data_IF_169777513873
#
_entry.id   IF_169777513873
#
_cell.length_a   1.000
_cell.length_b   1.000
_cell.length_c   1.000
_cell.angle_alpha   90.00
_cell.angle_beta   90.00
_cell.angle_gamma   90.00
#
_symmetry.space_group_name_H-M   'P 1'
#
loop_
_entity.id
_entity.type
_entity.pdbx_description
1 polymer ?
#
# COMPACT_ATOMS: atom_id res chain seq x y z
N UNK A 1 -32.75 44.36 24.32
CA UNK A 1 -31.76 44.05 24.63
C UNK A 1 -31.64 42.81 24.51
N UNK A 2 -31.14 41.59 23.06
CA UNK A 2 -31.40 40.50 23.53
C UNK A 2 -29.06 39.86 23.74
N UNK A 3 -29.34 39.43 25.00
CA UNK A 3 -28.24 39.52 25.43
C UNK A 3 -27.57 38.26 24.61
N UNK A 4 -26.69 38.71 24.03
CA UNK A 4 -25.83 37.32 22.85
C UNK A 4 -24.34 36.57 24.02
N UNK A 5 -24.53 35.99 25.32
CA UNK A 5 -23.59 35.39 26.19
C UNK A 5 -23.03 34.17 25.79
N UNK A 6 -23.63 33.31 24.55
CA UNK A 6 -23.25 32.88 23.36
C UNK A 6 -22.64 32.61 22.25
N UNK A 7 -21.94 33.94 21.86
CA UNK A 7 -21.21 34.39 20.61
C UNK A 7 -20.15 33.53 20.85
N UNK A 8 -19.51 33.45 18.97
CA UNK A 8 -18.05 32.90 19.39
C UNK A 8 -17.29 33.48 19.73
N UNK A 9 -16.94 34.96 20.37
CA UNK A 9 -16.00 35.29 21.01
C UNK A 9 -15.84 34.80 22.68
N UNK A 10 -16.82 34.91 22.99
CA UNK A 10 -16.88 34.11 23.84
C UNK A 10 -16.06 32.83 24.75
N UNK A 11 -15.81 33.48 25.90
CA UNK A 11 -15.00 31.69 26.37
C UNK A 11 -16.33 30.61 26.92
N UNK A 12 -16.68 30.07 26.00
CA UNK A 12 -17.69 28.66 26.50
C UNK A 12 -18.64 29.01 25.37
N UNK A 13 -18.41 30.38 23.87
CA UNK A 13 -19.39 30.37 23.37
C UNK A 13 -19.80 29.58 21.91
N UNK A 14 -20.39 29.55 21.04
CA UNK A 14 -21.11 28.55 20.16
C UNK A 14 -19.92 28.55 19.01
N UNK A 15 -19.34 27.03 18.55
CA UNK A 15 -18.34 26.99 17.35
C UNK A 15 -19.42 27.73 16.15
N UNK A 16 -18.48 28.63 15.25
CA UNK A 16 -18.94 28.89 14.18
C UNK A 16 -18.73 28.40 13.52
N UNK A 17 -17.68 27.28 12.49
CA UNK A 17 -17.66 26.31 12.09
C UNK A 17 -17.25 25.05 12.28
N UNK A 18 -18.41 24.28 13.38
CA UNK A 18 -18.11 23.29 13.88
C UNK A 18 -18.21 21.84 13.01
N UNK A 19 -17.29 20.82 12.92
CA UNK A 19 -17.00 19.70 11.83
C UNK A 19 -18.50 19.31 11.68
N UNK A 20 -17.99 18.92 10.54
CA UNK A 20 -19.55 17.90 9.85
C UNK A 20 -18.64 16.87 9.46
N UNK A 21 -20.02 15.90 8.90
CA UNK A 21 -19.48 15.07 8.21
C UNK A 21 -19.01 15.04 6.72
N UNK A 22 -17.60 14.98 5.90
CA UNK A 22 -17.59 15.42 4.75
C UNK A 22 -16.95 14.13 3.83
N UNK A 23 -17.39 13.74 2.67
CA UNK A 23 -16.90 12.81 2.11
C UNK A 23 -15.42 13.11 1.34
N UNK A 24 -14.16 12.79 1.46
CA UNK A 24 -12.88 13.02 0.76
C UNK A 24 -13.17 11.68 -0.38
N UNK A 25 -13.75 11.08 -0.82
CA UNK A 25 -13.71 10.71 -1.58
C UNK A 25 -13.49 11.85 -3.07
N UNK A 26 -12.56 11.27 -3.85
CA UNK A 26 -12.31 12.03 -5.22
C UNK A 26 -12.74 10.97 -6.25
N UNK A 27 -13.86 10.47 -7.18
CA UNK A 27 -13.91 10.01 -7.94
C UNK A 27 -12.72 9.91 -9.38
N UNK A 28 -12.35 8.93 -9.67
CA UNK A 28 -11.15 8.91 -11.53
C UNK A 28 -11.58 7.91 -12.02
N UNK A 29 -11.68 8.11 -13.11
CA UNK A 29 -11.46 7.40 -14.00
C UNK A 29 -10.68 6.14 -14.53
N UNK A 30 -11.20 4.97 -14.81
CA UNK A 30 -10.63 3.88 -14.54
C UNK A 30 -9.19 3.84 -15.62
N UNK A 31 -9.14 4.40 -16.72
CA UNK A 31 -8.08 4.39 -17.56
C UNK A 31 -6.49 5.40 -16.53
N UNK A 32 -7.18 6.32 -16.23
CA UNK A 32 -6.16 7.05 -15.22
C UNK A 32 -5.46 6.33 -14.06
N UNK A 33 -6.49 5.87 -13.31
CA UNK A 33 -6.02 4.80 -12.01
C UNK A 33 -4.91 3.33 -12.65
N UNK A 34 -4.83 2.81 -13.93
CA UNK A 34 -4.58 2.31 -14.42
C UNK A 34 -2.80 2.68 -14.89
N UNK A 35 -2.77 4.16 -15.08
CA UNK A 35 -2.35 4.93 -16.05
C UNK A 35 -1.02 5.32 -14.75
N UNK A 36 -1.82 5.58 -13.71
CA UNK A 36 -0.89 5.81 -12.37
C UNK A 36 -0.63 4.66 -11.55
N UNK A 37 -0.75 3.68 -11.74
CA UNK A 37 0.02 2.14 -11.43
C UNK A 37 1.28 1.80 -12.35
N UNK A 38 0.86 2.07 -13.91
CA UNK A 38 2.07 1.66 -14.53
C UNK A 38 2.97 2.59 -14.54
N UNK A 39 2.82 4.14 -14.20
CA UNK A 39 3.87 5.04 -13.84
C UNK A 39 4.68 4.59 -12.81
N UNK A 40 3.72 4.23 -11.66
CA UNK A 40 4.76 3.94 -10.36
C UNK A 40 5.52 2.75 -10.42
N UNK A 41 5.05 1.94 -10.95
CA UNK A 41 6.22 0.55 -10.95
C UNK A 41 6.97 1.42 -11.99
N UNK A 42 6.94 1.79 -13.07
CA UNK A 42 8.08 2.19 -13.98
C UNK A 42 8.56 2.90 -13.22
N UNK A 43 8.37 3.84 -12.51
CA UNK A 43 9.67 4.60 -11.57
C UNK A 43 10.01 3.55 -10.65
N UNK A 44 9.71 2.58 -9.90
CA UNK A 44 10.27 1.53 -9.62
C UNK A 44 11.20 0.65 -9.87
N UNK A 45 10.68 0.45 -11.54
CA UNK A 45 12.36 -0.33 -12.23
C UNK A 45 13.17 0.88 -12.32
N UNK A 46 13.35 2.22 -13.02
CA UNK A 46 14.15 3.22 -13.34
C UNK A 46 15.02 3.36 -11.65
N UNK A 47 14.43 3.56 -10.76
CA UNK A 47 15.32 3.92 -9.30
C UNK A 47 16.50 1.68 -8.88
N UNK A 48 16.10 0.65 -9.67
CA UNK A 48 16.15 -0.17 -9.53
C UNK A 48 15.26 -0.84 -7.77
N UNK A 49 14.09 -0.60 -7.99
CA UNK A 49 14.09 -1.36 -6.39
C UNK A 49 12.12 -2.07 -6.98
N UNK A 50 12.37 -2.68 -8.11
CA UNK A 50 11.76 -3.93 -8.47
C UNK A 50 12.30 -5.25 -8.35
N UNK A 51 12.48 -6.29 -7.24
CA UNK A 51 13.08 -7.20 -7.44
C UNK A 51 11.96 -8.26 -7.63
N UNK A 52 12.24 -8.84 -8.69
CA UNK A 52 11.33 -9.88 -9.20
C UNK A 52 12.35 -11.48 -8.81
N UNK A 53 11.28 -12.24 -8.07
CA UNK A 53 11.75 -13.42 -7.44
C UNK A 53 10.64 -14.52 -8.30
N UNK A 54 11.56 -15.68 -8.18
CA UNK A 54 11.45 -17.08 -8.83
C UNK A 54 9.66 -17.63 -8.15
N UNK A 55 9.78 -17.36 -6.77
CA UNK A 55 8.90 -18.24 -5.69
C UNK A 55 8.85 -17.94 -4.34
N UNK A 56 7.72 -17.72 -3.76
CA UNK A 56 7.87 -17.36 -2.36
C UNK A 56 7.45 -18.25 -1.61
N UNK A 57 8.23 -19.71 -1.70
CA UNK A 57 7.54 -20.75 -1.05
C UNK A 57 8.20 -21.38 0.44
N UNK A 58 7.27 -20.91 1.45
CA UNK A 58 7.62 -21.10 2.79
C UNK A 58 7.45 -22.32 3.19
N UNK A 59 8.11 -22.97 3.79
CA UNK A 59 7.77 -24.65 4.27
C UNK A 59 6.39 -24.00 5.84
N UNK A 60 6.75 -23.07 6.21
CA UNK A 60 5.83 -22.84 7.58
C UNK A 60 5.93 -21.53 7.95
N UNK A 61 4.85 -21.02 8.16
CA UNK A 61 4.26 -19.36 8.71
C UNK A 61 4.93 -18.93 10.09
N UNK A 62 6.42 -18.54 9.17
CA UNK A 62 7.87 -18.07 10.49
C UNK A 62 8.31 -17.06 10.50
N UNK A 63 8.15 -15.75 10.91
CA UNK A 63 8.34 -14.28 10.71
C UNK A 63 10.18 -14.78 10.23
N UNK A 64 10.74 -15.39 11.03
CA UNK A 64 12.15 -15.46 11.20
C UNK A 64 12.19 -15.85 9.96
N UNK A 65 12.12 -16.58 8.95
CA UNK A 65 12.43 -16.83 7.05
C UNK A 65 11.90 -15.92 6.25
N UNK A 66 10.71 -15.17 6.51
CA UNK A 66 10.64 -14.18 5.88
C UNK A 66 11.75 -13.24 5.92
N UNK A 67 11.82 -12.83 7.16
CA UNK A 67 12.88 -11.71 7.55
C UNK A 67 14.24 -12.21 7.00
N UNK A 68 14.91 -13.13 6.99
CA UNK A 68 16.21 -13.66 6.11
C UNK A 68 15.92 -13.65 4.35
N UNK A 69 14.74 -13.92 4.15
CA UNK A 69 14.74 -13.73 2.53
C UNK A 69 14.82 -12.14 2.45
N UNK A 70 14.03 -11.62 3.14
CA UNK A 70 13.97 -9.43 2.60
C UNK A 70 15.44 -9.25 3.16
N UNK A 71 16.30 -9.89 3.85
CA UNK A 71 17.83 -9.33 4.07
C UNK A 71 18.43 -10.26 3.10
N UNK A 72 18.56 -11.16 2.80
CA UNK A 72 19.20 -11.53 1.65
C UNK A 72 18.69 -10.93 0.34
N UNK A 73 17.53 -10.35 -0.24
CA UNK A 73 17.67 -9.28 -0.98
C UNK A 73 17.55 -8.09 -1.19
N UNK A 74 18.31 -7.44 0.39
CA UNK A 74 18.38 -6.03 0.88
C UNK A 74 17.23 -5.35 0.83
N UNK A 75 16.07 -5.68 1.10
CA UNK A 75 14.53 -4.92 0.73
C UNK A 75 14.00 -4.84 2.12
N UNK A 76 14.54 -3.56 2.37
CA UNK A 76 14.25 -2.58 3.66
C UNK A 76 13.04 -2.18 2.94
N UNK A 77 12.17 -1.81 4.16
CA UNK A 77 10.10 -0.87 3.84
C UNK A 77 9.83 -1.83 2.53
N UNK A 78 9.87 -3.30 2.92
CA UNK A 78 9.46 -3.92 1.10
C UNK A 78 7.86 -4.26 0.90
N UNK A 79 7.13 -3.86 -0.29
CA UNK A 79 5.65 -4.75 -0.72
C UNK A 79 5.76 -5.91 -1.52
N UNK A 80 5.61 -6.75 -0.77
CA UNK A 80 5.54 -8.25 -1.10
C UNK A 80 4.42 -8.47 -2.07
N UNK A 81 4.40 -8.55 -3.74
CA UNK A 81 3.10 -9.24 -4.46
C UNK A 81 3.59 -10.24 -4.67
N UNK A 82 2.08 -11.07 -4.22
CA UNK A 82 2.04 -12.45 -4.80
C UNK A 82 0.80 -12.29 -5.88
N UNK A 83 1.04 -13.81 -6.85
CA UNK A 83 -0.06 -13.83 -7.25
C UNK A 83 -1.12 -14.22 -6.55
N UNK A 84 -1.64 -15.16 -6.11
CA UNK A 84 -2.57 -15.35 -5.43
C UNK A 84 -2.25 -15.06 -3.76
N UNK A 85 -3.17 -15.25 -2.89
CA UNK A 85 -3.97 -15.32 -1.42
C UNK A 85 -2.82 -15.84 -0.41
N UNK A 86 -1.62 -15.65 -0.99
CA UNK A 86 -0.60 -17.27 0.16
C UNK A 86 -0.65 -16.83 1.37
N UNK A 87 -1.47 -17.60 2.38
CA UNK A 87 -1.89 -17.20 3.69
C UNK A 87 -0.53 -17.48 4.40
N UNK A 88 0.89 -17.84 4.31
CA UNK A 88 1.94 -18.17 4.97
C UNK A 88 2.60 -17.14 4.54
N UNK A 89 2.60 -16.70 3.72
CA UNK A 89 3.69 -15.29 3.17
C UNK A 89 3.08 -14.30 4.27
N UNK A 90 1.84 -14.15 4.11
CA UNK A 90 1.07 -13.09 4.74
C UNK A 90 1.26 -12.99 6.50
N UNK A 91 0.97 -14.40 6.57
CA UNK A 91 1.22 -14.26 8.28
C UNK A 91 2.70 -14.09 8.86
N UNK A 92 3.45 -14.26 7.60
CA UNK A 92 4.87 -14.25 8.22
C UNK A 92 5.50 -13.07 8.03
N UNK A 93 4.90 -12.47 6.73
CA UNK A 93 5.32 -10.85 6.81
C UNK A 93 4.72 -9.82 7.59
N UNK A 94 2.99 -10.36 8.03
CA UNK A 94 2.41 -8.98 8.79
C UNK A 94 3.04 -8.40 9.79
N UNK A 95 3.61 -9.02 10.44
CA UNK A 95 4.67 -8.48 11.60
C UNK A 95 6.19 -7.95 11.81
N UNK A 96 5.88 -8.01 10.72
CA UNK A 96 7.79 -7.38 9.98
C UNK A 96 7.43 -5.93 10.10
N UNK A 97 7.98 -4.79 10.93
CA UNK A 97 7.89 -3.29 10.58
C UNK A 97 8.03 -3.21 9.28
N UNK A 98 7.77 -2.15 8.49
CA UNK A 98 7.95 -1.63 7.66
C UNK A 98 7.96 -2.77 5.87
N UNK A 99 7.04 -3.57 6.20
CA UNK A 99 6.51 -4.71 5.34
C UNK A 99 5.27 -5.10 5.29
N UNK A 100 4.87 -5.00 4.11
CA UNK A 100 3.30 -5.12 3.60
C UNK A 100 3.27 -6.15 2.31
N UNK A 101 2.10 -6.98 2.66
CA UNK A 101 1.58 -7.79 1.49
C UNK A 101 0.62 -7.30 0.82
N UNK A 102 0.73 -7.35 -0.39
CA UNK A 102 -0.49 -7.56 -1.66
C UNK A 102 -0.84 -8.36 -2.44
N UNK A 103 -1.94 -8.69 -2.88
CA UNK A 103 -2.10 -9.67 -4.15
C UNK A 103 -2.45 -8.55 -5.24
N UNK A 104 -2.11 -9.32 -6.92
CA UNK A 104 -2.02 -8.45 -7.99
C UNK A 104 -3.20 -7.74 -7.86
N UNK A 105 -4.55 -7.98 -7.11
CA UNK A 105 -6.06 -7.50 -7.26
C UNK A 105 -5.77 -6.48 -6.01
N UNK A 106 -5.02 -6.28 -5.25
CA UNK A 106 -5.36 -5.26 -3.77
C UNK A 106 -3.96 -3.96 -4.05
N UNK A 107 -3.08 -4.62 -5.41
CA UNK A 107 -1.72 -3.80 -5.11
C UNK A 107 -2.19 -2.32 -5.98
N UNK A 108 -2.61 -1.13 -5.42
CA UNK A 108 -2.32 -0.03 -5.40
C UNK A 108 -1.27 1.32 -5.35
N UNK A 109 -1.42 2.59 -6.04
CA UNK A 109 -0.50 3.42 -6.17
C UNK A 109 0.41 3.98 -4.40
N UNK A 110 -0.11 3.48 -3.52
CA UNK A 110 0.16 4.70 -2.36
C UNK A 110 0.72 3.30 -1.99
N UNK A 111 0.77 2.08 -1.91
CA UNK A 111 1.62 1.07 -1.59
C UNK A 111 2.81 0.92 -1.85
N UNK A 112 2.61 1.10 -3.52
CA UNK A 112 4.05 0.99 -4.01
C UNK A 112 4.97 2.45 -4.16
N UNK A 113 4.38 3.44 -4.03
CA UNK A 113 5.12 4.54 -3.68
C UNK A 113 5.66 4.40 -2.05
N UNK A 114 5.06 4.30 -1.33
CA UNK A 114 5.38 4.31 0.18
C UNK A 114 6.55 3.49 0.30
N UNK A 115 6.71 2.05 -0.24
CA UNK A 115 7.63 1.32 0.13
C UNK A 115 9.20 1.43 -0.75
N UNK A 116 10.30 1.09 -0.26
CA UNK A 116 11.41 1.37 -0.90
C UNK A 116 11.24 0.60 -1.90
N UNK A 117 11.35 -0.78 -1.77
CA UNK A 117 11.25 -2.02 -2.40
C UNK A 117 10.18 -2.61 -2.65
N UNK A 118 9.71 -2.91 -3.95
CA UNK A 118 8.60 -3.60 -4.76
C UNK A 118 9.55 -5.22 -4.82
N UNK A 119 8.86 -6.39 -3.92
CA UNK A 119 8.99 -7.67 -4.22
C UNK A 119 8.16 -8.35 -5.03
N UNK A 120 7.82 -8.92 -6.46
CA UNK A 120 7.39 -9.78 -6.78
C UNK A 120 7.59 -11.05 -7.38
N UNK A 121 6.64 -11.87 -7.18
CA UNK A 121 6.81 -13.20 -7.86
C UNK A 121 6.83 -13.22 -9.22
N UNK A 122 7.32 -13.82 -10.08
CA UNK A 122 7.46 -14.10 -11.49
C UNK A 122 5.83 -14.30 -11.71
N UNK A 123 5.20 -14.99 -10.96
CA UNK A 123 3.75 -15.53 -11.68
C UNK A 123 3.06 -14.15 -11.31
N UNK A 124 3.09 -13.44 -10.00
CA UNK A 124 2.31 -12.06 -9.95
C UNK A 124 2.69 -11.08 -11.51
N UNK A 125 4.01 -11.38 -11.87
CA UNK A 125 4.49 -10.20 -12.79
C UNK A 125 4.17 -10.35 -13.79
N UNK A 126 3.34 -11.64 -14.39
CA UNK A 126 2.66 -12.77 -15.67
C UNK A 126 1.10 -11.85 -15.32
N UNK A 127 0.63 -12.11 -14.22
CA UNK A 127 -0.81 -11.73 -14.08
C UNK A 127 -1.02 -10.38 -14.23
N UNK A 128 0.25 -9.20 -13.32
CA UNK A 128 -0.03 -7.79 -13.54
C UNK A 128 0.00 -7.58 -15.11
N UNK A 129 0.95 -8.35 -15.93
CA UNK A 129 0.76 -7.66 -17.29
C UNK A 129 -0.47 -8.58 -18.32
N UNK A 130 -0.97 -9.27 -17.48
CA UNK A 130 -2.69 -10.40 -18.26
C UNK A 130 -3.70 -8.26 -17.92
N UNK A 131 -3.46 -8.36 -16.53
CA UNK A 131 -4.64 -7.20 -15.81
C UNK A 131 -4.44 -5.79 -16.31
N UNK A 132 -3.22 -5.80 -16.51
CA UNK A 132 -2.67 -3.98 -16.90
C UNK A 132 -2.64 -3.68 -18.23
N UNK A 133 -3.11 -4.84 -19.06
CA UNK A 133 -1.99 -4.47 -20.43
C UNK A 133 -2.48 -3.46 -21.26
#
# INVERSE_FOLDING_TARGET
MLFRSRAPQWTGGGVVFAPVPRDYEVKMNKKERRAALKSALTSKVQENKLVVVDSLALAEAKTKEMQKVLTNLKADKALVVTADDDQKVVLSARNIADVQTATVNTINVYDVMKHNTVVVTKDAVASIEEVYA
#
